data_IF_284812387855
#
_entry.id   IF_284812387855
#
_cell.length_a   1.000
_cell.length_b   1.000
_cell.length_c   1.000
_cell.angle_alpha   90.00
_cell.angle_beta   90.00
_cell.angle_gamma   90.00
#
_symmetry.space_group_name_H-M   'P 1'
#
loop_
_entity.id
_entity.type
_entity.pdbx_description
1 polymer ?
#
# COMPACT_ATOMS: atom_id res chain seq x y z
N UNK A 1 -11.92 -19.49 -8.56
CA UNK A 1 -10.88 -17.89 -8.40
C UNK A 1 -11.44 -17.06 -9.18
N UNK A 2 -12.34 -15.77 -8.11
CA UNK A 2 -12.86 -14.77 -9.06
C UNK A 2 -11.62 -14.32 -9.45
N UNK A 3 -11.93 -13.59 -10.41
CA UNK A 3 -11.11 -12.58 -11.92
C UNK A 3 -11.55 -11.21 -11.92
N UNK A 4 -10.90 -10.44 -12.07
CA UNK A 4 -11.04 -8.90 -12.28
C UNK A 4 -9.94 -8.02 -13.39
N UNK A 5 -10.93 -8.02 -14.35
CA UNK A 5 -10.40 -7.25 -15.70
C UNK A 5 -10.39 -5.31 -15.11
N UNK A 6 -8.84 -5.15 -15.16
CA UNK A 6 -9.00 -3.53 -15.20
C UNK A 6 -7.89 -3.41 -16.12
N UNK A 7 -8.52 -2.52 -16.76
CA UNK A 7 -8.40 -1.52 -17.81
C UNK A 7 -6.62 -0.27 -17.30
N UNK A 8 -5.54 -0.69 -17.91
CA UNK A 8 -4.70 0.32 -17.66
C UNK A 8 -3.80 0.64 -19.08
N UNK A 9 -2.81 1.84 -19.17
CA UNK A 9 -2.29 2.07 -20.68
C UNK A 9 -1.34 0.93 -20.83
N UNK A 10 -0.99 1.19 -22.22
CA UNK A 10 0.17 0.32 -22.57
C UNK A 10 1.30 0.30 -21.78
N UNK A 11 1.67 1.74 -21.20
CA UNK A 11 2.58 1.76 -20.99
C UNK A 11 3.11 1.34 -19.23
N UNK A 12 2.18 1.43 -18.47
CA UNK A 12 1.82 1.28 -17.08
C UNK A 12 1.47 -0.50 -17.55
N UNK A 13 1.09 -1.01 -18.74
CA UNK A 13 1.41 -2.52 -18.73
C UNK A 13 2.54 -3.20 -18.42
N UNK A 14 3.33 -2.55 -19.74
CA UNK A 14 4.56 -3.05 -19.79
C UNK A 14 5.87 -2.84 -18.42
N UNK A 15 5.63 -1.74 -17.69
CA UNK A 15 6.09 -1.66 -16.65
C UNK A 15 6.15 -2.57 -15.82
N UNK A 16 4.62 -3.13 -15.54
CA UNK A 16 3.89 -4.07 -14.85
C UNK A 16 4.65 -5.56 -15.29
N UNK A 17 4.72 -5.80 -16.56
CA UNK A 17 5.18 -6.78 -16.86
C UNK A 17 7.28 -7.11 -16.66
N UNK A 18 7.57 -6.06 -16.82
CA UNK A 18 9.10 -5.99 -16.08
C UNK A 18 9.05 -5.82 -14.78
N UNK A 19 8.77 -5.02 -14.15
CA UNK A 19 8.41 -5.64 -12.61
C UNK A 19 8.21 -6.92 -12.40
N UNK A 20 7.61 -7.29 -12.75
CA UNK A 20 6.58 -9.13 -12.68
C UNK A 20 7.93 -10.05 -13.09
N UNK A 21 8.85 -9.34 -14.03
CA UNK A 21 9.96 -10.44 -14.30
C UNK A 21 10.84 -10.08 -13.14
N UNK A 22 11.38 -8.87 -13.24
CA UNK A 22 12.16 -9.00 -12.06
C UNK A 22 12.25 -9.21 -10.60
N UNK A 23 11.13 -9.76 -10.52
CA UNK A 23 10.53 -10.52 -9.01
C UNK A 23 10.38 -11.96 -9.38
N UNK A 24 10.28 -12.18 -10.48
CA UNK A 24 10.01 -14.02 -11.08
C UNK A 24 8.65 -14.34 -10.56
N UNK A 25 7.78 -13.14 -10.83
CA UNK A 25 6.24 -13.28 -10.29
C UNK A 25 5.25 -13.20 -11.13
N UNK A 26 3.96 -13.86 -11.17
CA UNK A 26 2.95 -13.24 -12.30
C UNK A 26 3.07 -12.05 -12.50
N UNK A 27 2.35 -11.03 -13.14
CA UNK A 27 2.05 -9.79 -13.33
C UNK A 27 0.22 -9.50 -12.23
N UNK A 28 -0.07 -10.51 -12.07
CA UNK A 28 -1.03 -10.43 -10.99
C UNK A 28 -0.81 -10.49 -9.21
N UNK A 29 0.64 -11.15 -9.44
CA UNK A 29 1.27 -11.54 -8.13
C UNK A 29 1.87 -9.54 -7.77
N UNK A 30 2.46 -9.33 -8.69
CA UNK A 30 3.02 -8.21 -8.39
C UNK A 30 2.09 -6.63 -8.15
N UNK A 31 1.00 -7.49 -8.71
CA UNK A 31 -0.45 -6.00 -8.52
C UNK A 31 -0.83 -6.09 -7.15
N UNK A 32 -0.45 -7.65 -6.85
CA UNK A 32 -1.19 -7.62 -5.36
C UNK A 32 0.26 -6.82 -4.72
N UNK A 33 1.29 -7.23 -4.72
CA UNK A 33 2.61 -6.90 -3.90
C UNK A 33 2.37 -5.08 -3.67
N UNK A 34 2.24 -4.22 -5.44
CA UNK A 34 2.38 -3.50 -5.53
C UNK A 34 0.81 -2.65 -4.48
N UNK A 35 -0.29 -3.10 -4.99
CA UNK A 35 -1.02 -2.53 -3.56
C UNK A 35 -1.08 -2.63 -2.04
N UNK A 36 -0.22 -4.06 -1.97
CA UNK A 36 0.19 -3.71 -0.43
C UNK A 36 0.73 -2.59 -0.19
N UNK A 37 2.43 -2.60 -0.80
CA UNK A 37 3.19 -1.62 -0.63
C UNK A 37 2.27 -0.01 -0.62
N UNK A 38 1.66 0.17 -1.76
CA UNK A 38 0.80 1.60 -1.50
C UNK A 38 0.00 1.71 -0.38
N UNK A 39 -0.59 0.95 -0.05
CA UNK A 39 -1.63 0.58 1.26
C UNK A 39 -0.43 0.95 2.25
N UNK A 40 0.76 0.37 2.40
CA UNK A 40 1.36 0.37 3.65
C UNK A 40 2.50 1.91 4.03
N UNK A 41 2.56 2.42 2.62
CA UNK A 41 3.03 3.54 3.03
C UNK A 41 2.46 4.59 3.04
N UNK A 42 1.06 4.57 2.26
CA UNK A 42 0.06 5.79 3.21
C UNK A 42 -0.11 5.72 4.64
N UNK A 43 -0.31 3.83 5.33
CA UNK A 43 -0.53 3.76 6.73
C UNK A 43 0.83 4.47 7.40
N UNK A 44 2.05 4.08 6.85
CA UNK A 44 3.20 4.64 7.91
C UNK A 44 3.24 5.87 7.43
N UNK A 45 2.91 6.99 6.78
CA UNK A 45 2.45 8.65 7.11
C UNK A 45 1.80 8.53 7.89
N UNK A 46 0.63 7.78 7.90
CA UNK A 46 -0.62 8.39 8.98
C UNK A 46 -0.03 8.14 10.37
N UNK A 47 0.85 6.97 11.02
CA UNK A 47 1.48 6.63 11.78
C UNK A 47 2.88 7.59 12.37
N UNK A 48 3.25 8.34 11.46
CA UNK A 48 4.70 9.13 11.18
C UNK A 48 4.02 10.35 11.68
N UNK A 49 2.84 10.88 11.63
CA UNK A 49 2.14 12.32 12.24
C UNK A 49 1.79 12.37 13.46
N UNK A 50 2.41 13.81 14.02
CA UNK A 50 2.28 13.93 15.44
C UNK A 50 0.58 13.79 15.90
N UNK A 51 0.98 13.28 17.08
CA UNK A 51 -0.85 13.20 17.67
C UNK A 51 -1.20 14.43 18.04
N UNK A 52 -2.59 14.65 17.68
CA UNK A 52 -3.43 15.84 17.98
C UNK A 52 -3.49 15.80 19.21
N UNK A 53 -3.60 17.19 19.83
CA UNK A 53 -3.95 17.26 21.87
C UNK A 53 -4.79 16.36 22.06
N UNK A 54 -5.80 16.30 21.31
CA UNK A 54 -7.13 15.41 22.13
C UNK A 54 -6.46 14.12 21.88
N UNK A 55 -5.80 13.14 21.04
CA UNK A 55 -5.34 11.66 21.22
C UNK A 55 -4.16 11.96 22.29
N UNK A 56 -2.75 12.56 22.47
CA UNK A 56 -2.32 12.71 23.64
C UNK A 56 -3.02 13.09 25.26
N UNK A 57 -4.36 13.80 25.26
CA UNK A 57 -5.28 13.68 26.26
C UNK A 57 -5.60 12.27 26.69
N UNK A 58 -5.93 11.69 25.34
CA UNK A 58 -6.89 10.72 25.98
C UNK A 58 -5.90 9.54 25.88
N UNK A 59 -4.45 9.34 25.15
CA UNK A 59 -3.01 8.58 26.08
C UNK A 59 -2.87 8.55 27.38
N UNK A 60 -2.40 10.36 27.80
CA UNK A 60 -2.17 10.50 29.36
C UNK A 60 -3.67 10.32 29.91
N UNK A 61 -4.51 10.24 29.76
CA UNK A 61 -5.98 10.16 30.58
C UNK A 61 -5.64 8.64 31.49
N UNK A 62 -4.83 7.68 31.31
CA UNK A 62 -4.51 6.17 31.68
C UNK A 62 -3.24 6.40 32.85
N UNK A 63 -2.89 7.16 32.80
CA UNK A 63 -1.58 7.87 33.51
C UNK A 63 -1.78 8.50 34.65
N UNK A 64 -2.80 8.40 35.65
CA UNK A 64 -3.74 9.47 36.18
C UNK A 64 -3.31 8.41 38.04
#
# INVERSE_FOLDING_TARGET
MQTTSVRIDRATHLELKRLASELEVSVGEAVRIAVRRATQERIGVQLGAELTTQENTWLDADLG
#
